data_IF_043688268546
#
_entry.id   IF_043688268546
#
_cell.length_a   1.000
_cell.length_b   1.000
_cell.length_c   1.000
_cell.angle_alpha   90.00
_cell.angle_beta   90.00
_cell.angle_gamma   90.00
#
_symmetry.space_group_name_H-M   'P 1'
#
loop_
_entity.id
_entity.type
_entity.pdbx_description
1 polymer ?
#
# COMPACT_ATOMS: atom_id res chain seq x y z
N UNK A 1 4.35 5.59 -24.88
CA UNK A 1 4.77 4.86 -23.14
C UNK A 1 6.13 4.65 -22.44
N UNK A 2 6.63 5.89 -21.53
CA UNK A 2 7.55 5.17 -20.94
C UNK A 2 7.00 4.37 -19.89
N UNK A 3 8.39 3.26 -19.99
CA UNK A 3 8.41 2.19 -18.50
C UNK A 3 7.88 2.50 -17.42
N UNK A 4 7.24 1.68 -16.83
CA UNK A 4 6.75 2.40 -15.20
C UNK A 4 8.15 1.70 -14.47
N UNK A 5 8.45 3.09 -13.62
CA UNK A 5 9.83 3.64 -12.87
C UNK A 5 9.39 3.37 -11.14
N UNK A 6 10.25 2.53 -10.65
CA UNK A 6 9.98 2.77 -9.01
C UNK A 6 10.27 1.78 -8.60
N UNK A 7 10.09 1.30 -7.34
CA UNK A 7 10.68 0.24 -7.12
C UNK A 7 9.17 -0.93 -6.50
N UNK A 8 8.97 -1.84 -6.79
CA UNK A 8 7.32 -2.55 -7.40
C UNK A 8 6.84 -2.82 -6.29
N UNK A 9 7.37 -2.69 -4.50
CA UNK A 9 6.97 -3.04 -3.27
C UNK A 9 5.75 -1.99 -3.03
N UNK A 10 6.48 -0.44 -3.46
CA UNK A 10 5.80 0.68 -3.09
C UNK A 10 4.58 0.95 -4.27
N UNK A 11 5.05 0.50 -5.55
CA UNK A 11 4.21 0.83 -6.60
C UNK A 11 2.73 0.56 -6.42
N UNK A 12 1.77 1.43 -6.92
CA UNK A 12 0.45 1.30 -6.76
C UNK A 12 0.09 0.50 -8.17
N UNK A 13 -1.11 -0.57 -7.85
CA UNK A 13 -1.47 -1.47 -8.92
C UNK A 13 -2.12 -1.10 -9.99
N UNK A 14 -2.66 0.35 -10.28
CA UNK A 14 -2.67 0.74 -11.50
C UNK A 14 -0.96 1.40 -12.14
N UNK A 15 -0.24 1.50 -11.72
CA UNK A 15 0.96 1.72 -12.44
C UNK A 15 1.86 0.54 -12.68
N UNK A 16 1.61 -0.17 -11.64
CA UNK A 16 2.33 -2.00 -12.14
C UNK A 16 1.71 -2.59 -13.41
N UNK A 17 0.23 -2.11 -13.80
CA UNK A 17 -0.87 -2.97 -14.60
C UNK A 17 -0.20 -1.51 -15.80
N UNK A 18 0.98 -0.58 -15.65
CA UNK A 18 0.66 0.41 -17.06
C UNK A 18 -0.54 1.36 -17.26
N UNK A 19 -1.54 1.26 -16.42
CA UNK A 19 -2.52 2.38 -16.68
C UNK A 19 -2.21 3.63 -16.57
N UNK A 20 -3.34 4.28 -16.79
CA UNK A 20 -3.27 5.79 -16.12
C UNK A 20 -3.52 5.96 -15.05
N UNK A 21 -2.69 6.91 -14.96
CA UNK A 21 -2.18 7.43 -13.19
C UNK A 21 -2.15 8.50 -12.62
N UNK A 22 -2.66 9.04 -12.12
CA UNK A 22 -2.76 10.71 -11.49
C UNK A 22 -1.83 10.59 -10.06
N UNK A 23 -1.57 11.58 -9.43
CA UNK A 23 -0.86 11.77 -8.03
C UNK A 23 -1.23 10.66 -6.76
N UNK A 24 -2.53 10.03 -7.10
CA UNK A 24 -3.04 9.04 -6.38
C UNK A 24 -2.42 8.15 -6.01
N UNK A 25 -1.26 7.35 -7.15
CA UNK A 25 -0.64 6.56 -7.12
C UNK A 25 0.83 6.85 -5.74
N UNK A 26 1.38 7.92 -5.69
CA UNK A 26 1.57 8.29 -4.41
C UNK A 26 1.43 8.43 -3.16
N UNK A 27 -0.12 8.49 -2.81
CA UNK A 27 -0.51 8.39 -1.79
C UNK A 27 -0.75 6.43 -1.55
N UNK A 28 -0.71 5.65 -2.61
CA UNK A 28 -0.41 4.44 -2.08
C UNK A 28 0.85 4.28 -1.86
N UNK A 29 1.57 4.56 -2.36
CA UNK A 29 3.54 4.44 -1.62
C UNK A 29 3.55 4.56 -0.14
N UNK A 30 2.80 5.91 -0.37
CA UNK A 30 2.71 6.66 1.36
C UNK A 30 1.78 5.41 1.91
N UNK A 31 0.53 5.03 2.00
CA UNK A 31 -0.01 4.15 2.58
C UNK A 31 1.07 2.88 3.18
N UNK A 32 1.52 1.99 1.85
CA UNK A 32 2.71 0.89 2.10
C UNK A 32 3.85 1.27 3.09
N UNK A 33 4.23 2.49 2.61
CA UNK A 33 5.69 2.86 4.00
C UNK A 33 4.30 3.30 5.53
N UNK A 34 3.44 4.12 5.71
CA UNK A 34 2.68 3.86 6.77
C UNK A 34 2.42 2.70 7.66
N UNK A 35 2.20 1.36 6.71
CA UNK A 35 2.24 0.13 7.64
C UNK A 35 3.51 0.00 7.58
N UNK A 36 4.62 0.16 6.55
CA UNK A 36 6.16 -0.40 7.47
C UNK A 36 6.18 0.12 8.24
N UNK A 37 6.00 1.91 8.93
CA UNK A 37 5.88 2.08 10.34
C UNK A 37 5.35 1.34 11.31
N UNK A 38 4.04 1.38 11.16
CA UNK A 38 2.90 0.59 11.86
C UNK A 38 3.19 -1.16 12.03
N UNK A 39 3.58 -1.54 11.66
CA UNK A 39 3.80 -2.98 11.81
C UNK A 39 5.61 -3.28 12.03
N UNK A 40 6.39 -2.35 11.46
CA UNK A 40 7.87 -2.98 11.36
C UNK A 40 8.23 -3.46 10.68
N UNK A 41 8.14 -3.92 9.80
CA UNK A 41 8.23 -4.53 8.64
C UNK A 41 8.72 -4.38 7.07
N UNK A 42 9.61 -5.11 6.54
CA UNK A 42 9.79 -4.30 5.42
C UNK A 42 8.69 -4.26 4.40
N UNK A 43 8.42 -3.72 3.10
CA UNK A 43 7.35 -3.72 2.25
C UNK A 43 7.56 -4.96 1.45
N UNK A 44 8.38 -5.75 1.28
CA UNK A 44 9.21 -6.67 0.25
C UNK A 44 7.59 -8.19 0.82
N UNK A 45 6.65 -8.20 -0.23
CA UNK A 45 5.78 -9.18 -0.36
C UNK A 45 5.93 -10.51 0.61
N UNK A 46 7.17 -10.83 0.66
CA UNK A 46 7.32 -12.03 1.45
C UNK A 46 7.30 -11.85 3.17
N UNK A 47 7.76 -10.38 3.83
CA UNK A 47 7.31 -9.76 5.23
C UNK A 47 5.76 -9.16 5.38
N UNK A 48 5.67 -8.33 4.01
CA UNK A 48 4.02 -7.43 3.96
C UNK A 48 3.26 -8.17 3.46
N UNK A 49 2.19 -8.59 4.03
CA UNK A 49 1.49 -9.87 3.53
C UNK A 49 0.01 -8.29 2.69
N UNK A 50 0.51 -8.89 1.36
CA UNK A 50 0.03 -8.70 -0.15
C UNK A 50 -1.11 -9.59 -0.69
N UNK A 51 -2.22 -9.02 -1.07
CA UNK A 51 -2.91 -9.83 -1.99
C UNK A 51 -2.80 -10.52 -3.29
N UNK A 52 -3.42 -10.70 -4.01
CA UNK A 52 -3.10 -11.34 -5.49
C UNK A 52 -3.09 -10.25 -6.87
N UNK A 53 -3.99 -9.47 -6.39
CA UNK A 53 -4.36 -8.45 -7.26
C UNK A 53 -3.42 -7.10 -6.07
N UNK A 54 -2.17 -7.17 -5.98
CA UNK A 54 -1.10 -6.37 -5.55
C UNK A 54 -1.81 -5.04 -4.23
N UNK A 55 -2.85 -5.35 -3.77
CA UNK A 55 -3.07 -5.00 -2.46
C UNK A 55 -2.61 -5.10 -1.02
N UNK A 56 -3.47 -4.98 -0.10
CA UNK A 56 -2.78 -5.50 1.39
C UNK A 56 -3.97 -6.55 2.28
N UNK A 57 -3.41 -7.42 1.87
CA UNK A 57 -4.18 -8.22 3.04
C UNK A 57 -3.89 -7.66 4.73
N UNK A 58 -5.34 -7.20 4.61
CA UNK A 58 -5.68 -6.23 6.05
C UNK A 58 -5.72 -7.04 7.07
N UNK A 59 -6.13 -8.40 7.11
CA UNK A 59 -6.63 -9.02 8.38
C UNK A 59 -5.24 -9.50 9.04
N UNK A 60 -4.57 -10.37 8.03
CA UNK A 60 -3.26 -10.95 8.44
C UNK A 60 -2.25 -9.80 8.74
N UNK A 61 -2.21 -8.46 8.29
CA UNK A 61 -1.73 -7.11 8.52
C UNK A 61 -2.03 -6.78 9.86
N UNK A 62 -3.15 -6.69 10.29
CA UNK A 62 -3.51 -6.89 11.70
C UNK A 62 -3.00 -7.46 12.30
N UNK A 63 -2.81 -8.94 12.49
CA UNK A 63 -2.00 -10.00 13.23
C UNK A 63 -0.83 -9.54 13.43
N UNK A 64 -0.55 -8.44 12.75
CA UNK A 64 0.89 -8.61 12.84
C UNK A 64 1.21 -6.80 13.70
N UNK A 65 0.46 -6.33 13.77
CA UNK A 65 0.09 -4.65 14.50
C UNK A 65 0.19 -5.10 16.03
N UNK A 66 0.71 -4.67 16.69
CA UNK A 66 1.14 -4.79 18.30
C UNK A 66 0.51 -3.60 19.13
N UNK A 67 0.94 -2.37 18.52
CA UNK A 67 -0.15 -0.95 19.29
C UNK A 67 0.21 -0.09 17.72
N UNK A 68 -0.97 0.68 17.61
CA UNK A 68 -1.07 1.70 16.87
C UNK A 68 -2.85 2.19 17.16
N UNK A 69 -2.89 3.59 16.73
CA UNK A 69 -4.05 4.50 17.10
C UNK A 69 -4.70 3.96 16.06
N UNK A 70 -5.83 3.59 16.21
CA UNK A 70 -6.99 3.71 15.69
C UNK A 70 -6.89 4.53 14.11
N UNK A 71 -6.72 5.86 14.63
CA UNK A 71 -7.05 6.88 13.18
C UNK A 71 -6.28 6.59 12.37
N UNK A 72 -4.44 6.35 12.88
CA UNK A 72 -3.47 5.91 11.60
C UNK A 72 -3.60 5.05 11.34
N UNK A 73 -3.60 3.89 11.52
CA UNK A 73 -4.24 2.50 11.00
C UNK A 73 -5.21 2.59 9.61
N UNK A 74 -6.26 3.18 10.42
CA UNK A 74 -7.63 3.65 9.11
C UNK A 74 -6.45 4.75 8.21
N UNK A 75 -5.90 5.35 8.18
CA UNK A 75 -5.39 6.39 7.40
C UNK A 75 -4.59 5.51 6.36
N UNK A 76 -3.54 4.86 7.19
CA UNK A 76 -2.72 3.60 6.44
C UNK A 76 -4.06 2.97 5.27
N UNK A 77 -4.77 2.02 5.99
CA UNK A 77 -5.36 1.37 4.99
C UNK A 77 -6.45 2.17 3.91
N UNK A 78 -7.07 3.88 4.48
CA UNK A 78 -7.60 4.52 3.32
C UNK A 78 -6.44 4.72 2.11
N UNK A 79 -5.16 5.32 2.27
CA UNK A 79 -4.24 5.32 1.49
C UNK A 79 -3.82 4.34 0.43
N UNK A 80 -3.75 3.13 1.18
CA UNK A 80 -3.33 1.85 0.40
C UNK A 80 -4.26 1.33 0.04
N UNK A 81 -5.44 1.81 -0.23
CA UNK A 81 -6.72 1.40 -0.98
C UNK A 81 -6.49 0.84 -2.61
N UNK A 82 -7.00 -0.25 -3.38
CA UNK A 82 -6.67 -0.52 -4.77
C UNK A 82 -7.00 0.25 -5.82
N UNK A 83 -8.39 0.95 -5.54
CA UNK A 83 -9.50 1.65 -6.45
C UNK A 83 -8.54 3.11 -5.91
N UNK A 84 -7.68 3.79 -7.01
CA UNK A 84 -7.46 4.93 -6.57
C UNK A 84 -8.46 6.06 -6.18
N UNK A 85 -9.83 5.98 -6.36
CA UNK A 85 -10.67 6.97 -6.00
C UNK A 85 -11.32 7.00 -4.56
N UNK A 86 -10.82 6.01 -4.07
CA UNK A 86 -10.95 5.62 -2.54
C UNK A 86 -9.57 6.15 -1.91
N UNK A 87 -8.26 6.52 -2.09
CA UNK A 87 -7.44 7.38 -1.50
C UNK A 87 -8.20 8.25 -1.25
N UNK A 88 -7.19 9.43 0.06
CA UNK A 88 -8.23 10.52 0.40
C UNK A 88 -7.53 11.61 -0.27
#
# INVERSE_FOLDING_TARGET
>A
PLPPVGCPWWMAPEVIHAKFYDERADLFSYGIMLLEITARIEADPETMPRTKNFGVDYVKFCEMVDYCPLDFLQLAFKCSQIQPEQRP
#
